data_IF_942189592186
#
_entry.id   IF_942189592186
#
_cell.length_a   1.000
_cell.length_b   1.000
_cell.length_c   1.000
_cell.angle_alpha   90.00
_cell.angle_beta   90.00
_cell.angle_gamma   90.00
#
_symmetry.space_group_name_H-M   'P 1'
#
loop_
_entity.id
_entity.type
_entity.pdbx_description
1 polymer ?
#
# COMPACT_ATOMS: atom_id res chain seq x y z
N UNK A 1 -7.37 -10.31 3.24
CA UNK A 1 -6.26 -10.16 4.93
C UNK A 1 -6.32 -9.03 5.88
N UNK A 2 -6.47 -9.24 6.82
CA UNK A 2 -6.64 -7.65 8.07
C UNK A 2 -5.36 -7.50 8.42
N UNK A 3 -5.40 -6.08 8.87
CA UNK A 3 -3.86 -5.61 8.93
C UNK A 3 -3.89 -5.21 10.03
N UNK A 4 -3.79 -6.40 11.11
CA UNK A 4 -3.64 -5.95 12.27
C UNK A 4 -2.00 -7.03 13.11
N UNK A 5 -1.17 -6.36 13.14
CA UNK A 5 -0.20 -7.18 13.53
C UNK A 5 -0.37 -8.30 14.44
N UNK A 6 -1.18 -8.28 15.66
CA UNK A 6 -1.35 -9.10 16.61
C UNK A 6 -1.97 -10.32 15.66
N UNK A 7 -2.93 -10.47 14.90
CA UNK A 7 -3.31 -11.46 14.57
C UNK A 7 -2.36 -12.24 13.22
N UNK A 8 -1.08 -11.01 12.72
CA UNK A 8 -0.15 -11.93 11.68
C UNK A 8 0.70 -12.45 12.79
N UNK A 9 0.93 -12.07 14.34
CA UNK A 9 1.98 -12.50 14.62
C UNK A 9 1.05 -14.25 15.48
N UNK A 10 0.12 -14.17 15.74
CA UNK A 10 -0.79 -15.20 16.27
C UNK A 10 -1.41 -16.32 15.26
N UNK A 11 -1.31 -15.75 13.98
CA UNK A 11 -1.04 -17.01 13.07
C UNK A 11 0.18 -17.53 12.86
N UNK A 12 0.93 -16.74 12.50
CA UNK A 12 2.74 -17.39 12.71
C UNK A 12 2.86 -18.56 13.86
N UNK A 13 2.45 -18.24 15.42
CA UNK A 13 2.36 -18.87 15.93
C UNK A 13 1.44 -20.07 16.46
N UNK A 14 0.10 -19.86 16.03
CA UNK A 14 -0.99 -20.72 16.49
C UNK A 14 -0.37 -22.32 16.76
N UNK A 15 0.13 -22.69 15.37
CA UNK A 15 0.53 -24.02 15.47
C UNK A 15 1.84 -24.51 16.54
N UNK A 16 2.57 -23.36 16.97
CA UNK A 16 4.04 -24.02 18.01
C UNK A 16 3.57 -23.39 19.44
N UNK A 17 2.96 -23.09 20.08
CA UNK A 17 2.27 -22.84 21.35
C UNK A 17 2.70 -23.61 22.01
N UNK A 18 2.42 -25.19 21.76
CA UNK A 18 2.82 -26.13 22.87
C UNK A 18 4.02 -26.75 22.52
N UNK A 19 4.86 -26.23 21.79
CA UNK A 19 6.31 -26.71 21.90
C UNK A 19 7.54 -26.00 22.50
N UNK A 20 8.41 -26.50 22.69
CA UNK A 20 9.47 -26.44 23.54
C UNK A 20 10.05 -24.57 22.87
N UNK A 21 10.83 -23.67 23.96
CA UNK A 21 11.16 -22.49 23.04
C UNK A 21 12.09 -22.86 22.06
N UNK A 22 12.89 -23.69 22.17
CA UNK A 22 13.60 -23.98 21.17
C UNK A 22 13.31 -24.34 19.71
N UNK A 23 12.01 -24.80 19.92
CA UNK A 23 11.57 -25.30 18.31
C UNK A 23 10.54 -24.16 17.71
N UNK A 24 10.29 -23.29 18.74
CA UNK A 24 9.54 -21.93 18.35
C UNK A 24 10.20 -21.12 17.54
N UNK A 25 11.63 -21.00 17.84
CA UNK A 25 12.55 -20.37 17.45
C UNK A 25 12.80 -21.08 15.70
N UNK A 26 12.95 -22.09 15.96
CA UNK A 26 13.80 -22.81 14.65
C UNK A 26 12.59 -22.95 13.80
N UNK A 27 11.15 -23.15 14.24
CA UNK A 27 10.00 -23.04 13.48
C UNK A 27 9.57 -21.51 12.89
N UNK A 28 10.16 -20.53 13.81
CA UNK A 28 9.83 -19.08 13.09
C UNK A 28 11.24 -19.26 12.34
N UNK A 29 12.19 -19.37 12.27
CA UNK A 29 13.51 -19.20 11.35
C UNK A 29 13.49 -19.90 10.04
N UNK A 30 12.88 -21.69 9.88
CA UNK A 30 12.92 -21.83 8.98
C UNK A 30 11.34 -21.39 8.00
N UNK A 31 10.77 -21.21 9.01
CA UNK A 31 8.87 -20.33 8.36
C UNK A 31 9.21 -18.91 7.66
N UNK A 32 10.42 -18.27 8.09
CA UNK A 32 10.58 -17.22 7.55
C UNK A 32 11.59 -17.01 6.67
N UNK A 33 12.89 -18.40 6.53
CA UNK A 33 13.71 -18.77 5.54
C UNK A 33 12.41 -18.89 4.18
N UNK A 34 11.69 -20.41 4.20
CA UNK A 34 10.94 -20.58 3.34
C UNK A 34 9.62 -19.94 3.10
N UNK A 35 9.51 -18.66 3.61
CA UNK A 35 8.94 -17.32 2.81
C UNK A 35 9.54 -16.83 2.57
N UNK A 36 10.47 -16.32 2.65
CA UNK A 36 11.33 -15.36 1.56
C UNK A 36 11.86 -15.94 0.56
N UNK A 37 12.18 -17.26 0.43
CA UNK A 37 12.54 -18.50 -0.70
C UNK A 37 11.01 -18.22 -2.15
N UNK A 38 10.45 -18.60 -1.30
CA UNK A 38 9.05 -18.70 -2.09
C UNK A 38 8.47 -17.49 -2.85
N UNK A 39 8.77 -16.03 -2.02
CA UNK A 39 8.64 -14.27 -2.50
C UNK A 39 9.41 -14.28 -3.21
N UNK A 40 10.76 -14.68 -3.26
CA UNK A 40 11.92 -14.42 -3.84
C UNK A 40 12.02 -14.86 -5.40
N UNK A 41 11.25 -16.27 -5.57
CA UNK A 41 11.10 -16.90 -6.77
C UNK A 41 9.42 -16.44 -7.45
N UNK A 42 8.73 -16.11 -6.90
CA UNK A 42 7.34 -15.30 -7.21
C UNK A 42 8.07 -14.26 -7.58
N UNK A 43 8.73 -13.17 -7.13
CA UNK A 43 9.14 -11.97 -7.80
C UNK A 43 9.94 -12.52 -8.87
N UNK A 44 11.04 -13.19 -9.16
CA UNK A 44 11.72 -13.78 -10.64
C UNK A 44 10.23 -14.33 -11.66
N UNK A 45 9.14 -14.19 -11.34
CA UNK A 45 8.94 -15.38 -12.04
C UNK A 45 7.86 -13.67 -12.98
N UNK A 46 7.34 -12.96 -11.73
CA UNK A 46 6.54 -11.58 -12.24
C UNK A 46 7.42 -10.70 -13.21
N UNK A 47 8.56 -10.66 -12.93
CA UNK A 47 9.89 -9.92 -13.63
C UNK A 47 9.81 -10.49 -14.94
N UNK A 48 10.41 -11.76 -15.33
CA UNK A 48 10.17 -12.31 -16.59
C UNK A 48 8.99 -12.28 -17.25
N UNK A 49 7.94 -12.19 -16.93
CA UNK A 49 6.25 -12.23 -17.34
C UNK A 49 5.59 -11.08 -18.10
N UNK A 50 5.87 -9.77 -16.98
CA UNK A 50 5.87 -8.96 -17.09
C UNK A 50 6.89 -7.55 -17.40
N UNK A 51 7.67 -7.58 -18.45
CA UNK A 51 8.58 -6.81 -18.45
C UNK A 51 8.40 -5.02 -18.56
N UNK A 52 7.18 -4.90 -18.92
CA UNK A 52 6.40 -3.35 -19.29
C UNK A 52 5.79 -2.10 -18.25
N UNK A 53 5.70 -3.35 -16.63
CA UNK A 53 5.86 -2.42 -15.72
C UNK A 53 7.31 -2.34 -15.02
N UNK A 54 7.29 -1.27 -13.93
CA UNK A 54 8.40 -1.04 -13.19
C UNK A 54 8.31 -1.67 -11.87
N UNK A 55 6.81 -1.47 -11.72
CA UNK A 55 6.94 -1.97 -9.89
C UNK A 55 6.42 -3.67 -9.75
N UNK A 56 6.30 -4.22 -8.79
CA UNK A 56 6.08 -5.66 -8.55
C UNK A 56 4.47 -6.05 -8.25
N UNK A 57 4.04 -7.56 -8.69
CA UNK A 57 2.86 -7.58 -8.60
C UNK A 57 1.65 -6.80 -7.47
N UNK A 58 2.22 -7.33 -6.02
CA UNK A 58 1.64 -6.91 -5.04
C UNK A 58 1.14 -5.10 -5.24
N UNK A 59 2.18 -4.51 -5.54
CA UNK A 59 2.07 -3.12 -5.56
C UNK A 59 1.00 -2.77 -6.78
N UNK A 60 1.06 -3.25 -8.13
CA UNK A 60 0.37 -3.31 -8.91
C UNK A 60 -1.03 -3.66 -8.41
N UNK A 61 -1.83 -4.67 -7.60
CA UNK A 61 -2.42 -5.23 -6.90
C UNK A 61 -3.41 -3.89 -6.20
N UNK A 62 -2.60 -3.51 -5.58
CA UNK A 62 -2.81 -2.37 -4.77
C UNK A 62 -3.04 -1.55 -4.96
N UNK A 63 -2.98 -0.81 -6.17
CA UNK A 63 -3.01 0.46 -7.01
C UNK A 63 -4.58 0.09 -7.68
N UNK A 64 -4.51 -0.60 -7.94
CA UNK A 64 -6.26 -1.76 -9.16
C UNK A 64 -7.41 -1.37 -8.37
N UNK A 65 -7.02 -1.74 -6.73
CA UNK A 65 -7.82 -1.69 -5.73
C UNK A 65 -8.27 -0.43 -5.06
N UNK A 66 -7.31 0.11 -5.47
CA UNK A 66 -7.34 1.59 -5.28
C UNK A 66 -7.71 2.65 -5.81
N UNK A 67 -7.35 2.77 -7.01
CA UNK A 67 -8.43 3.25 -8.37
C UNK A 67 -9.87 2.90 -8.37
N UNK A 68 -10.22 1.24 -8.46
CA UNK A 68 -11.69 1.34 -8.15
C UNK A 68 -12.14 2.16 -7.13
N UNK A 69 -11.37 2.13 -5.86
CA UNK A 69 -11.70 2.80 -4.88
C UNK A 69 -12.29 4.38 -5.07
N UNK A 70 -11.27 4.66 -5.78
CA UNK A 70 -10.69 6.42 -5.87
C UNK A 70 -12.12 6.67 -6.87
N UNK A 71 -12.53 5.69 -7.50
CA UNK A 71 -13.76 6.37 -8.73
C UNK A 71 -15.25 6.62 -7.96
N UNK A 72 -15.16 5.90 -6.63
CA UNK A 72 -16.16 6.29 -5.74
C UNK A 72 -16.15 7.45 -4.72
N UNK A 73 -15.21 8.63 -4.65
CA UNK A 73 -14.96 9.47 -3.99
C UNK A 73 -15.04 11.25 -4.69
N UNK A 74 -16.08 11.84 -4.21
CA UNK A 74 -15.69 13.38 -4.49
C UNK A 74 -14.83 13.95 -3.98
N UNK A 75 -14.51 14.87 -5.02
CA UNK A 75 -13.28 15.91 -4.86
C UNK A 75 -13.18 17.07 -4.63
N UNK A 76 -13.09 18.35 -3.72
CA UNK A 76 -13.63 19.35 -3.91
C UNK A 76 -11.75 20.38 -3.37
N UNK A 77 -11.56 21.28 -3.91
CA UNK A 77 -10.68 21.98 -4.39
C UNK A 77 -10.58 22.79 -2.62
N UNK A 78 -9.55 22.86 -2.06
CA UNK A 78 -10.06 23.79 -0.30
C UNK A 78 -8.52 24.75 -0.70
N UNK A 79 -8.61 25.69 -1.33
CA UNK A 79 -7.35 26.36 -1.46
C UNK A 79 -7.15 27.40 -2.54
N UNK A 80 -6.36 28.48 -2.41
CA UNK A 80 -6.03 29.51 -3.66
C UNK A 80 -4.62 29.01 -4.14
N UNK A 81 -3.83 28.70 -3.33
CA UNK A 81 -2.16 28.61 -3.65
C UNK A 81 -1.55 27.19 -3.18
N UNK A 82 -2.14 26.41 -2.01
CA UNK A 82 -1.70 24.86 -1.77
C UNK A 82 -2.79 24.19 -2.45
N UNK A 83 -1.74 22.97 -3.00
CA UNK A 83 -3.16 21.81 -3.67
C UNK A 83 -3.69 21.09 -2.71
N UNK A 84 -4.27 21.49 -1.98
CA UNK A 84 -5.33 20.75 -1.09
C UNK A 84 -6.40 20.31 -1.59
N UNK A 85 -7.20 19.74 -1.19
CA UNK A 85 -8.12 18.99 -1.51
C UNK A 85 -8.73 18.27 -0.18
N UNK A 86 -10.14 18.42 -0.45
CA UNK A 86 -11.04 17.67 0.26
C UNK A 86 -11.87 16.86 0.01
N UNK A 87 -11.29 15.57 0.22
CA UNK A 87 -12.14 14.03 -0.63
C UNK A 87 -12.81 13.48 0.51
N UNK A 88 -13.80 14.03 -0.20
CA UNK A 88 -15.10 13.17 0.23
C UNK A 88 -15.98 11.38 0.11
N UNK A 89 -15.88 11.05 1.29
CA UNK A 89 -16.32 9.03 0.96
C UNK A 89 -17.78 8.99 0.76
N UNK A 90 -17.35 8.38 -0.27
CA UNK A 90 -19.40 7.42 -0.65
C UNK A 90 -20.05 7.26 0.62
N UNK A 91 -21.54 8.33 0.90
CA UNK A 91 -22.04 7.82 2.06
C UNK A 91 -22.48 6.10 2.05
N UNK A 92 -21.78 5.35 3.08
CA UNK A 92 -22.70 3.74 2.84
C UNK A 92 -24.06 4.00 3.47
N UNK A 93 -25.05 4.37 2.71
CA UNK A 93 -25.94 4.18 2.83
C UNK A 93 -26.79 2.70 3.36
N UNK A 94 -26.01 2.74 4.95
CA UNK A 94 -26.68 1.18 5.65
C UNK A 94 -26.07 1.41 7.43
N UNK A 95 -26.87 2.00 8.30
CA UNK A 95 -27.01 1.94 9.88
C UNK A 95 -25.89 2.63 10.27
N UNK A 96 -25.14 3.77 10.48
CA UNK A 96 -24.53 5.13 11.07
C UNK A 96 -24.84 5.92 10.32
N UNK A 97 -24.74 7.15 11.37
CA UNK A 97 -25.52 8.61 11.32
C UNK A 97 -24.68 9.47 9.40
N UNK A 98 -25.83 9.79 9.41
CA UNK A 98 -25.15 10.74 7.46
C UNK A 98 -24.36 11.85 7.96
N UNK A 99 -23.24 11.55 8.55
CA UNK A 99 -21.62 12.45 8.55
C UNK A 99 -21.03 11.36 7.53
N UNK A 100 -20.60 12.75 6.63
CA UNK A 100 -19.68 12.82 5.75
C UNK A 100 -18.38 12.50 6.06
N UNK A 101 -18.07 11.62 5.87
CA UNK A 101 -16.51 11.56 5.94
C UNK A 101 -15.91 11.94 4.92
N UNK A 102 -14.84 13.03 5.38
CA UNK A 102 -13.92 13.57 4.60
C UNK A 102 -12.86 13.48 5.25
N UNK A 103 -11.29 13.47 4.24
CA UNK A 103 -9.90 13.80 4.26
C UNK A 103 -9.65 14.66 3.18
N UNK A 104 -8.41 15.44 3.99
CA UNK A 104 -7.86 16.28 3.25
C UNK A 104 -6.51 15.53 2.33
N UNK A 105 -6.26 15.96 1.53
CA UNK A 105 -4.98 15.36 1.07
C UNK A 105 -4.00 16.75 0.16
N UNK A 106 -2.27 16.82 0.68
CA UNK A 106 -1.96 17.89 -0.03
C UNK A 106 -0.71 16.52 -0.93
N UNK A 107 -1.19 17.32 -2.19
CA UNK A 107 -0.01 16.94 -3.14
C UNK A 107 0.81 18.54 -3.57
N UNK A 108 2.08 17.81 -3.74
CA UNK A 108 3.24 18.64 -3.66
C UNK A 108 3.38 19.08 -5.12
N UNK A 109 4.30 19.84 -5.31
CA UNK A 109 4.55 20.23 -6.58
C UNK A 109 5.68 19.61 -7.44
N UNK A 110 5.93 19.64 -8.57
CA UNK A 110 6.46 19.37 -9.32
C UNK A 110 7.87 18.71 -9.09
N UNK A 111 7.92 19.95 -8.36
CA UNK A 111 9.42 20.24 -7.91
C UNK A 111 9.55 19.14 -6.40
N UNK A 112 8.54 19.12 -6.05
CA UNK A 112 8.80 18.56 -4.99
C UNK A 112 7.62 17.31 -4.85
N UNK A 113 7.82 16.16 -5.20
CA UNK A 113 6.47 15.34 -5.53
C UNK A 113 6.71 14.77 -3.95
N UNK A 114 5.52 15.10 -3.03
CA UNK A 114 5.40 14.67 -2.29
C UNK A 114 3.64 14.48 -1.80
N UNK A 115 3.06 13.38 -1.42
CA UNK A 115 1.93 13.47 -1.17
C UNK A 115 1.41 13.15 0.17
N UNK A 116 0.41 14.05 0.80
CA UNK A 116 -0.10 13.26 2.27
C UNK A 116 -1.37 13.29 1.99
N UNK A 117 -2.00 12.62 3.18
CA UNK A 117 -3.53 12.73 3.16
C UNK A 117 -3.72 12.55 5.22
N UNK A 118 -4.66 12.90 5.50
CA UNK A 118 -5.24 12.12 6.90
C UNK A 118 -5.13 11.38 6.95
N UNK A 119 -5.38 10.02 6.40
CA UNK A 119 -5.57 9.25 6.57
C UNK A 119 -4.08 7.91 6.87
N UNK A 120 -3.28 8.89 6.66
CA UNK A 120 -1.96 8.36 7.00
C UNK A 120 -1.24 7.29 6.55
N UNK A 121 -1.71 6.75 4.99
CA UNK A 121 -1.20 5.42 4.46
C UNK A 121 -0.54 5.45 3.33
N UNK A 122 -0.12 6.98 3.18
CA UNK A 122 1.15 7.53 1.85
C UNK A 122 2.14 7.75 2.67
N UNK A 123 1.94 7.80 4.13
CA UNK A 123 2.97 8.04 5.00
C UNK A 123 3.70 6.92 5.54
N UNK A 124 2.53 5.57 5.61
CA UNK A 124 2.69 4.16 6.37
C UNK A 124 3.16 3.28 5.35
N UNK A 125 2.66 3.18 3.82
CA UNK A 125 2.28 2.24 3.15
C UNK A 125 3.63 2.57 2.49
N UNK A 126 3.93 3.50 2.37
CA UNK A 126 4.73 4.06 0.94
C UNK A 126 4.19 4.43 -0.38
N UNK A 127 2.76 4.17 -0.18
CA UNK A 127 1.79 3.95 -1.80
C UNK A 127 0.87 4.79 -1.67
N UNK A 128 0.25 5.46 -2.54
CA UNK A 128 -0.33 6.30 -2.93
C UNK A 128 -1.96 5.77 -2.25
N UNK A 129 -2.86 6.39 -1.94
CA UNK A 129 -4.20 6.14 -0.74
C UNK A 129 -5.26 6.23 -2.10
N UNK A 130 -6.28 5.81 -2.05
CA UNK A 130 -7.76 6.09 -2.51
C UNK A 130 -8.40 7.64 -3.12
N UNK A 131 -7.41 8.38 -2.18
CA UNK A 131 -7.88 10.40 -1.60
C UNK A 131 -6.94 10.97 -2.39
N UNK A 132 -5.40 10.26 -2.41
CA UNK A 132 -4.05 11.25 -3.35
C UNK A 132 -4.39 10.37 -4.58
N UNK A 133 -5.49 9.76 -5.28
CA UNK A 133 -5.05 8.80 -6.60
C UNK A 133 -6.16 9.90 -7.42
N UNK A 134 -7.89 10.10 -6.23
CA UNK A 134 -8.49 10.66 -7.00
C UNK A 134 -8.21 12.55 -7.32
N UNK A 135 -7.27 12.65 -6.11
CA UNK A 135 -6.82 13.86 -6.11
C UNK A 135 -5.65 14.28 -7.27
N UNK A 136 -5.16 13.28 -7.20
CA UNK A 136 -4.22 13.60 -8.41
C UNK A 136 -5.05 13.38 -9.91
N UNK A 137 -6.26 13.10 -9.88
CA UNK A 137 -6.67 12.66 -11.06
C UNK A 137 -7.56 14.20 -11.75
N UNK A 138 -8.01 15.06 -10.71
CA UNK A 138 -8.16 16.19 -10.79
C UNK A 138 -7.27 17.02 -11.19
N UNK A 139 -6.03 17.15 -11.29
CA UNK A 139 -4.64 17.72 -11.79
C UNK A 139 -4.16 17.36 -13.13
N UNK A 140 -4.40 16.03 -13.85
CA UNK A 140 -3.89 15.29 -14.73
C UNK A 140 -2.26 14.60 -14.10
N UNK A 141 -2.17 14.52 -12.84
CA UNK A 141 -0.51 14.06 -12.09
C UNK A 141 -0.55 12.78 -12.54
N UNK A 142 0.15 11.70 -12.72
CA UNK A 142 0.73 10.23 -12.71
C UNK A 142 0.78 9.86 -11.29
N UNK A 143 0.04 9.32 -10.44
CA UNK A 143 -0.22 8.81 -9.31
C UNK A 143 0.88 8.02 -8.97
N UNK A 144 1.56 7.41 -10.26
CA UNK A 144 2.68 6.50 -9.95
C UNK A 144 3.93 7.30 -9.36
N UNK A 145 3.99 8.51 -9.08
CA UNK A 145 5.30 9.43 -8.98
C UNK A 145 5.29 9.21 -7.62
N UNK A 146 4.10 8.75 -6.81
CA UNK A 146 4.72 8.97 -5.32
C UNK A 146 4.39 7.41 -4.73
N UNK A 147 4.48 6.54 -5.95
CA UNK A 147 5.06 4.99 -5.28
C UNK A 147 6.55 5.19 -4.97
N UNK A 148 6.54 4.53 -3.88
CA UNK A 148 8.07 4.70 -3.56
C UNK A 148 9.02 3.61 -4.01
N UNK A 149 10.64 4.00 -4.61
CA UNK A 149 11.20 2.76 -5.22
C UNK A 149 11.50 1.68 -4.80
N UNK A 150 11.17 1.64 -3.43
CA UNK A 150 10.82 -0.31 -2.36
C UNK A 150 10.16 -0.90 -3.50
N UNK A 151 8.88 -0.30 -4.17
CA UNK A 151 8.30 -1.46 -4.92
C UNK A 151 8.60 -1.39 -6.37
N UNK A 152 10.01 -0.81 -6.74
CA UNK A 152 11.00 -1.32 -8.05
C UNK A 152 10.81 -2.86 -8.26
N UNK A 153 10.87 -3.36 -9.22
CA UNK A 153 11.10 -4.48 -9.61
C UNK A 153 12.77 -4.97 -9.09
N UNK A 154 13.67 -4.06 -9.59
CA UNK A 154 15.04 -3.90 -9.23
C UNK A 154 15.41 -4.31 -7.59
N UNK A 155 14.72 -3.80 -6.96
CA UNK A 155 15.10 -2.92 -5.42
C UNK A 155 14.61 -4.82 -4.85
N UNK A 156 13.36 -5.16 -5.47
CA UNK A 156 12.85 -6.75 -4.44
C UNK A 156 14.08 -7.78 -5.16
N UNK A 157 14.64 -7.99 -5.98
CA UNK A 157 15.73 -8.50 -6.11
C UNK A 157 17.15 -8.25 -5.59
N UNK A 158 17.51 -7.04 -5.52
CA UNK A 158 18.46 -6.62 -5.14
C UNK A 158 18.31 -7.19 -3.19
N UNK A 159 17.28 -6.52 -2.65
CA UNK A 159 16.76 -7.03 -1.34
C UNK A 159 16.65 -8.33 -0.83
N UNK A 160 16.09 -9.17 -2.22
CA UNK A 160 16.03 -10.70 -1.58
C UNK A 160 17.06 -11.77 -1.48
N UNK A 161 18.62 -10.70 -2.32
CA UNK A 161 19.74 -11.32 -1.74
C UNK A 161 19.83 -11.88 -0.82
N UNK A 162 19.31 -12.81 0.48
CA UNK A 162 20.46 -13.14 1.69
C UNK A 162 21.41 -14.26 1.13
N UNK A 163 22.71 -13.05 1.69
CA UNK A 163 23.96 -13.50 1.43
C UNK A 163 24.48 -15.12 2.50
#
# INVERSE_FOLDING_TARGET
>A
MTTNFAEVYNFVLRGNRALPLTAVVEAVFHGTLRYFRERHELAKKHIADNHNTPYCSRAMEYMAKKIEKANKHTVKLIGNQERRYEVQLPTDGFGSTNEVKTHEVKIGTEFYPTCECTCNKPKFLHLPCSHVLVACDQIELDAISFVSPYYLKEAVLKHGQVR
#
